data_IF_719903788649
#
_entry.id   IF_719903788649
#
_cell.length_a   1.000
_cell.length_b   1.000
_cell.length_c   1.000
_cell.angle_alpha   90.00
_cell.angle_beta   90.00
_cell.angle_gamma   90.00
#
_symmetry.space_group_name_H-M   'P 1'
#
loop_
_entity.id
_entity.type
_entity.pdbx_description
1 polymer ?
#
# COMPACT_ATOMS: atom_id res chain seq x y z
N UNK A 1 -2.94 13.95 -19.20
CA UNK A 1 -3.19 13.93 -20.35
C UNK A 1 -4.76 13.31 -20.54
N UNK A 2 -5.92 13.70 -21.07
CA UNK A 2 -6.78 13.09 -21.61
C UNK A 2 -6.70 11.74 -22.39
N UNK A 3 -7.00 10.54 -22.02
CA UNK A 3 -6.81 9.24 -23.05
C UNK A 3 -7.73 8.75 -24.12
N UNK A 4 -7.33 8.58 -25.26
CA UNK A 4 -8.39 8.16 -25.99
C UNK A 4 -9.60 7.11 -25.52
N UNK A 5 -11.03 7.77 -25.77
CA UNK A 5 -11.65 7.10 -24.78
C UNK A 5 -12.09 5.48 -25.25
N UNK A 6 -11.78 4.85 -24.16
CA UNK A 6 -11.42 3.05 -24.62
C UNK A 6 -12.58 2.56 -23.83
N UNK A 7 -13.53 1.85 -24.16
CA UNK A 7 -14.17 1.00 -23.52
C UNK A 7 -13.88 0.05 -23.07
N UNK A 8 -13.86 -0.18 -22.08
CA UNK A 8 -13.16 -0.95 -21.56
C UNK A 8 -14.41 -2.00 -20.21
N UNK A 9 -14.94 -3.44 -20.40
CA UNK A 9 -15.76 -4.20 -19.63
C UNK A 9 -15.17 -4.29 -18.33
N UNK A 10 -16.11 -4.26 -17.36
CA UNK A 10 -15.47 -3.98 -15.93
C UNK A 10 -16.41 -5.89 -15.74
N UNK A 11 -14.96 -6.11 -14.48
CA UNK A 11 -15.53 -8.11 -14.16
C UNK A 11 -17.04 -8.17 -14.46
N UNK A 12 -17.70 -7.24 -14.02
CA UNK A 12 -19.21 -7.40 -13.57
C UNK A 12 -20.01 -7.57 -14.59
N UNK A 13 -19.20 -7.24 -16.23
CA UNK A 13 -19.87 -7.08 -17.70
C UNK A 13 -20.91 -5.75 -18.13
N UNK A 14 -20.25 -4.84 -16.94
CA UNK A 14 -21.09 -3.70 -17.24
C UNK A 14 -19.84 -2.62 -18.34
N UNK A 15 -20.10 -2.39 -19.93
CA UNK A 15 -19.17 -1.47 -20.18
C UNK A 15 -19.43 -0.11 -19.85
N UNK A 16 -18.01 0.36 -19.96
CA UNK A 16 -17.72 1.76 -19.12
C UNK A 16 -16.60 2.59 -20.28
N UNK A 17 -16.91 3.36 -20.66
CA UNK A 17 -16.14 4.30 -21.22
C UNK A 17 -15.01 5.22 -20.26
N UNK A 18 -13.58 4.53 -20.49
CA UNK A 18 -12.92 5.12 -19.63
C UNK A 18 -12.14 6.54 -20.23
N UNK A 19 -12.44 7.56 -19.88
CA UNK A 19 -11.89 8.98 -20.72
C UNK A 19 -10.61 9.16 -19.66
N UNK A 20 -10.66 8.75 -18.64
CA UNK A 20 -9.31 9.00 -17.39
C UNK A 20 -8.65 7.75 -17.17
N UNK A 21 -7.31 8.00 -16.51
CA UNK A 21 -6.72 6.74 -16.22
C UNK A 21 -6.97 5.67 -14.71
N UNK A 22 -8.07 5.75 -14.25
CA UNK A 22 -9.15 4.92 -13.41
C UNK A 22 -10.27 5.75 -13.09
N UNK A 23 -11.30 4.48 -13.34
CA UNK A 23 -12.41 4.93 -13.11
C UNK A 23 -13.38 3.90 -12.46
N UNK A 24 -14.13 4.33 -11.62
CA UNK A 24 -15.04 3.82 -10.74
C UNK A 24 -16.29 2.76 -11.11
N UNK A 25 -16.22 1.33 -11.00
CA UNK A 25 -17.73 1.05 -12.04
C UNK A 25 -18.45 1.40 -10.89
N UNK A 26 -19.81 2.65 -11.53
CA UNK A 26 -20.63 2.56 -10.63
C UNK A 26 -21.93 1.28 -10.23
N UNK A 27 -21.94 0.64 -10.96
CA UNK A 27 -22.30 -0.69 -10.32
C UNK A 27 -21.83 -1.79 -9.81
N UNK A 28 -20.16 -1.63 -9.55
CA UNK A 28 -19.77 -3.02 -8.58
C UNK A 28 -18.66 -2.79 -7.77
N UNK A 29 -18.67 -0.80 -7.42
CA UNK A 29 -17.56 -0.37 -6.79
C UNK A 29 -15.86 -0.69 -7.12
N UNK A 30 -15.81 -1.50 -8.01
CA UNK A 30 -14.56 -1.73 -8.30
C UNK A 30 -13.62 -0.85 -8.94
N UNK A 31 -12.56 -0.78 -8.89
CA UNK A 31 -11.53 0.23 -9.76
C UNK A 31 -11.25 -0.51 -11.18
N UNK A 32 -11.90 -0.02 -12.39
CA UNK A 32 -11.81 -0.16 -13.31
C UNK A 32 -10.34 0.64 -14.12
N UNK A 33 -9.37 0.22 -14.57
CA UNK A 33 -7.72 0.37 -14.88
C UNK A 33 -8.25 0.36 -16.26
N UNK A 34 -7.09 1.36 -16.93
CA UNK A 34 -7.16 1.73 -18.48
C UNK A 34 -5.98 0.92 -19.27
N UNK A 35 -5.31 0.32 -18.27
CA UNK A 35 -4.33 -0.38 -18.51
C UNK A 35 -3.81 -1.87 -17.50
N UNK A 36 -3.62 -3.02 -17.75
CA UNK A 36 -3.36 -3.84 -17.01
C UNK A 36 -2.05 -3.56 -16.74
N UNK A 37 -0.97 -2.68 -17.35
CA UNK A 37 0.04 -2.52 -16.71
C UNK A 37 -0.06 -1.57 -15.65
N UNK A 38 -0.69 -0.77 -15.25
CA UNK A 38 -1.37 0.34 -14.72
C UNK A 38 -1.40 -0.27 -13.30
N UNK A 39 -2.68 -1.18 -13.38
CA UNK A 39 -3.26 -2.16 -12.41
C UNK A 39 -2.01 -2.81 -11.38
N UNK A 40 -1.26 -3.80 -12.39
CA UNK A 40 -0.01 -3.69 -11.49
C UNK A 40 0.96 -2.75 -11.12
N UNK A 41 1.68 -1.99 -11.57
CA UNK A 41 2.01 -0.67 -10.89
C UNK A 41 1.39 -0.37 -9.27
N UNK A 42 0.01 0.08 -9.53
CA UNK A 42 -0.93 0.39 -8.38
C UNK A 42 -0.33 -0.58 -7.42
N UNK A 43 -0.59 -1.82 -7.26
CA UNK A 43 -0.50 -2.62 -6.42
C UNK A 43 1.35 -2.39 -6.37
N UNK A 44 2.01 -2.58 -6.96
CA UNK A 44 3.24 -2.99 -6.58
C UNK A 44 3.55 -1.59 -5.76
N UNK A 45 3.37 -0.19 -6.31
CA UNK A 45 3.37 0.73 -5.51
C UNK A 45 2.86 0.35 -3.93
N UNK A 46 1.62 0.23 -4.00
CA UNK A 46 0.77 0.01 -2.30
C UNK A 46 1.58 -1.36 -1.72
N UNK A 47 2.10 -2.08 -2.01
CA UNK A 47 2.77 -2.91 -1.82
C UNK A 47 4.52 -2.43 -1.35
N UNK A 48 4.96 -1.54 -1.87
CA UNK A 48 6.28 -1.26 -1.45
C UNK A 48 5.72 0.17 0.04
N UNK A 49 4.56 0.68 -0.43
CA UNK A 49 4.69 1.66 0.78
C UNK A 49 4.11 1.13 2.16
N UNK A 50 3.58 -0.22 1.91
CA UNK A 50 3.14 -0.88 3.22
C UNK A 50 4.29 -1.70 3.58
N UNK A 51 5.27 -1.98 2.83
CA UNK A 51 6.33 -2.99 3.12
C UNK A 51 7.18 -2.10 4.38
N UNK A 52 7.58 -0.42 3.55
CA UNK A 52 8.23 0.45 4.02
C UNK A 52 7.50 0.95 5.41
N UNK A 53 6.04 1.12 5.57
CA UNK A 53 5.77 1.46 6.71
C UNK A 53 6.16 0.07 7.93
N UNK A 54 5.86 -1.03 7.62
CA UNK A 54 5.99 -1.82 8.59
C UNK A 54 7.27 -2.18 8.78
N UNK A 55 8.54 -1.70 7.62
CA UNK A 55 10.08 -1.35 8.26
C UNK A 55 10.34 -0.45 9.10
N UNK A 56 9.79 0.89 8.60
CA UNK A 56 9.54 2.02 9.82
C UNK A 56 8.89 1.82 11.34
N UNK A 57 7.94 0.91 11.26
CA UNK A 57 7.50 1.07 13.09
C UNK A 57 7.99 -0.45 13.24
N UNK A 58 8.69 -1.41 12.69
CA UNK A 58 9.50 -2.25 13.35
C UNK A 58 10.81 -1.71 13.45
N UNK A 59 11.95 -1.06 13.03
CA UNK A 59 12.39 -0.09 13.54
C UNK A 59 12.27 0.93 14.57
N UNK A 60 11.59 1.16 14.92
CA UNK A 60 10.73 2.08 15.87
C UNK A 60 11.07 1.19 16.96
N UNK A 61 9.86 0.26 17.10
CA UNK A 61 9.52 -0.41 18.13
C UNK A 61 10.80 -1.08 18.83
N UNK A 62 12.06 -1.42 17.76
CA UNK A 62 13.40 -1.88 17.96
C UNK A 62 13.79 -1.16 18.12
N UNK A 63 14.15 -0.16 18.19
CA UNK A 63 14.58 1.18 19.23
C UNK A 63 14.12 1.29 20.62
N UNK A 64 12.78 1.95 20.57
CA UNK A 64 11.87 1.36 22.14
C UNK A 64 12.61 0.55 22.71
N UNK A 65 12.16 -0.59 22.10
CA UNK A 65 12.44 -2.25 23.08
C UNK A 65 14.15 -1.77 23.19
N UNK A 66 14.72 -1.39 22.85
CA UNK A 66 16.42 -1.27 23.43
C UNK A 66 16.57 -0.07 24.30
N UNK A 67 16.23 1.28 24.30
CA UNK A 67 15.89 1.96 25.03
C UNK A 67 15.57 1.33 26.53
N UNK A 68 14.62 0.79 26.34
CA UNK A 68 13.52 -0.20 27.82
C UNK A 68 14.46 -1.21 28.22
N UNK A 69 15.14 -2.22 27.46
CA UNK A 69 15.39 -3.40 27.97
C UNK A 69 16.99 -3.19 28.50
N UNK A 70 17.61 -1.96 27.36
CA UNK A 70 19.20 -2.05 27.98
C UNK A 70 19.51 -1.52 29.35
N UNK A 71 18.39 -0.71 29.81
CA UNK A 71 18.43 -0.07 31.28
C UNK A 71 18.18 -0.88 32.23
N UNK A 72 17.05 -2.16 31.88
CA UNK A 72 16.76 -3.45 32.63
C UNK A 72 17.87 -4.27 32.72
N UNK A 73 18.58 -4.37 31.61
CA UNK A 73 19.66 -5.57 31.67
C UNK A 73 20.77 -5.18 32.28
N UNK A 74 21.53 -3.85 32.04
CA UNK A 74 22.63 -3.33 32.42
C UNK A 74 22.62 -2.69 34.48
N UNK A 75 21.06 -2.56 34.90
CA UNK A 75 20.66 -2.37 36.04
C UNK A 75 20.90 -3.40 36.75
N UNK A 76 21.39 -4.68 36.30
CA UNK A 76 22.30 -5.75 37.47
C UNK A 76 23.08 -5.91 38.18
N UNK A 77 23.85 -4.91 37.11
CA UNK A 77 25.41 -5.14 38.22
C UNK A 77 25.90 -3.94 39.34
N UNK A 78 24.35 -3.31 39.78
CA UNK A 78 24.65 -2.65 40.91
C UNK A 78 23.73 -3.29 42.56
N UNK A 79 23.74 -4.60 42.37
CA UNK A 79 23.58 -5.09 44.09
C UNK A 79 24.81 -5.54 44.96
N UNK A 80 25.03 -4.91 46.05
CA UNK A 80 25.92 -5.50 46.63
C UNK A 80 25.93 -6.78 47.25
#
# INVERSE_FOLDING_TARGET
MPKPPKDITCKCGHTTTLETSKLLCIKCGKYVFYNDREKRRYKMTTFYTLALFLLAFGFLTFLFMEMIVTPLMSGQAVRP
#
